data_IF_831251281773
#
_entry.id   IF_831251281773
#
_cell.length_a   1.000
_cell.length_b   1.000
_cell.length_c   1.000
_cell.angle_alpha   90.00
_cell.angle_beta   90.00
_cell.angle_gamma   90.00
#
_symmetry.space_group_name_H-M   'P 1'
#
loop_
_entity.id
_entity.type
_entity.pdbx_description
1 polymer ?
#
# COMPACT_ATOMS: atom_id res chain seq x y z
N UNK A 1 -0.57 -6.48 13.61
CA UNK A 1 -0.76 -6.58 11.62
C UNK A 1 -0.71 -7.23 11.36
N UNK A 2 -1.45 -8.63 10.82
CA UNK A 2 -0.82 -9.50 10.35
C UNK A 2 -0.75 -9.33 9.06
N UNK A 3 0.03 -10.05 8.24
CA UNK A 3 0.38 -9.92 6.55
C UNK A 3 1.12 -10.94 6.24
N UNK A 4 -0.13 -11.21 5.08
CA UNK A 4 0.27 -12.50 4.12
C UNK A 4 0.92 -12.10 3.06
N UNK A 5 2.09 -12.75 3.11
CA UNK A 5 3.11 -12.55 1.65
C UNK A 5 2.00 -13.78 0.34
N UNK A 6 1.65 -12.81 -0.58
CA UNK A 6 0.77 -13.71 -1.94
C UNK A 6 2.43 -14.43 -2.76
N UNK A 7 2.79 -13.29 -3.12
CA UNK A 7 4.57 -13.43 -4.08
C UNK A 7 5.55 -12.72 -3.93
N UNK A 8 6.49 -13.76 -3.55
CA UNK A 8 7.76 -13.09 -2.31
C UNK A 8 8.67 -11.84 -3.33
N UNK A 9 8.32 -12.13 -4.11
CA UNK A 9 8.98 -10.73 -5.37
C UNK A 9 10.87 -11.16 -5.27
N UNK A 10 11.69 -10.09 -5.86
CA UNK A 10 12.65 -9.85 -5.84
C UNK A 10 13.52 -9.28 -4.04
N UNK A 11 13.69 -9.93 -3.27
CA UNK A 11 14.37 -9.35 -2.16
C UNK A 11 15.35 -8.42 -2.30
N UNK A 12 16.07 -8.62 -3.18
CA UNK A 12 17.04 -7.29 -3.12
C UNK A 12 16.43 -5.98 -3.43
N UNK A 13 15.70 -5.98 -4.13
CA UNK A 13 15.01 -4.43 -4.36
C UNK A 13 13.87 -4.07 -3.45
N UNK A 14 14.56 -3.18 -2.37
CA UNK A 14 13.96 -2.58 -1.41
C UNK A 14 13.62 -0.93 -1.61
N UNK A 15 12.17 -0.18 -1.65
CA UNK A 15 12.20 0.78 -1.86
C UNK A 15 13.05 1.78 -0.49
N UNK A 16 13.86 2.72 -1.04
CA UNK A 16 14.67 3.22 -0.13
C UNK A 16 13.55 4.71 -0.61
N UNK A 17 14.05 5.46 0.88
CA UNK A 17 14.02 7.13 1.28
C UNK A 17 13.58 8.12 -0.37
N UNK A 18 12.75 8.22 -1.09
CA UNK A 18 12.74 9.45 -2.25
C UNK A 18 11.94 8.86 -3.20
N UNK A 19 12.70 7.28 -3.31
CA UNK A 19 12.58 6.45 -4.33
C UNK A 19 10.77 6.83 -5.03
N UNK A 20 10.64 7.00 -6.17
CA UNK A 20 9.04 6.57 -6.77
C UNK A 20 9.08 5.21 -6.70
N UNK A 21 7.42 4.63 -6.09
CA UNK A 21 7.05 3.09 -6.16
C UNK A 21 6.04 3.27 -6.89
N UNK A 22 5.79 2.58 -7.81
CA UNK A 22 4.54 1.98 -8.37
C UNK A 22 4.05 1.16 -8.34
N UNK A 23 2.87 0.85 -7.58
CA UNK A 23 2.15 -0.24 -6.98
C UNK A 23 0.62 -0.58 -7.54
N UNK A 24 -0.04 -1.56 -7.75
CA UNK A 24 -1.16 -2.49 -7.97
C UNK A 24 -1.48 -1.94 -5.85
N UNK A 25 -3.10 -1.35 -5.64
CA UNK A 25 -3.45 -1.45 -4.49
C UNK A 25 -4.73 -2.23 -4.84
N UNK A 26 -5.19 -3.00 -4.25
CA UNK A 26 -6.80 -3.19 -3.86
C UNK A 26 -7.33 -3.26 -2.38
N UNK A 27 -8.44 -2.34 -2.26
CA UNK A 27 -8.99 -2.66 -0.87
C UNK A 27 -10.20 -3.30 -1.15
N UNK A 28 -10.66 -4.48 -0.14
CA UNK A 28 -11.76 -5.39 -0.32
C UNK A 28 -12.21 -4.86 1.12
N UNK A 29 -13.69 -5.65 1.54
CA UNK A 29 -13.97 -5.44 2.83
C UNK A 29 -13.97 -7.16 2.73
N UNK A 30 -14.59 -7.56 4.54
CA UNK A 30 -14.58 -8.64 4.59
C UNK A 30 -15.28 -9.42 4.50
N UNK A 31 -15.78 -8.96 2.85
CA UNK A 31 -17.09 -10.75 2.34
C UNK A 31 -15.95 -10.43 0.82
N UNK A 32 -15.01 -9.61 0.45
CA UNK A 32 -14.16 -9.95 -0.68
C UNK A 32 -14.97 -8.95 -1.78
N UNK A 33 -15.85 -7.89 -1.53
CA UNK A 33 -16.39 -6.85 -2.28
C UNK A 33 -14.94 -5.96 -2.09
N UNK A 34 -14.96 -5.34 -4.05
CA UNK A 34 -14.08 -4.74 -4.33
C UNK A 34 -14.49 -3.39 -3.98
N UNK A 35 -13.63 -2.90 -2.71
CA UNK A 35 -13.82 -1.43 -2.70
C UNK A 35 -13.54 -0.24 -3.32
N UNK A 36 -12.22 -0.43 -3.54
CA UNK A 36 -10.71 0.44 -4.56
C UNK A 36 -10.17 -0.45 -5.66
N UNK A 37 -9.76 -0.29 -6.33
CA UNK A 37 -8.48 -0.97 -7.04
C UNK A 37 -7.84 0.09 -8.12
N UNK A 38 -6.52 -0.04 -8.51
CA UNK A 38 -5.68 0.97 -8.86
C UNK A 38 -5.72 0.88 -10.40
N UNK A 39 -5.71 -0.51 -10.43
CA UNK A 39 -5.49 -0.61 -12.29
C UNK A 39 -6.73 -0.62 -12.70
N UNK A 40 -7.85 0.20 -11.99
CA UNK A 40 -8.60 0.78 -12.95
C UNK A 40 -8.87 2.29 -13.54
N UNK A 41 -8.16 2.88 -12.82
CA UNK A 41 -7.29 4.03 -12.79
C UNK A 41 -6.98 4.33 -14.00
N UNK A 42 -6.36 5.93 -14.94
CA UNK A 42 -6.06 5.95 -16.33
C UNK A 42 -4.35 5.62 -16.28
N UNK A 43 -3.96 5.45 -14.81
CA UNK A 43 -2.84 5.24 -15.02
C UNK A 43 -2.33 3.67 -14.83
N UNK A 44 -3.71 3.38 -14.56
CA UNK A 44 -3.21 1.53 -14.17
C UNK A 44 -2.75 1.31 -13.03
N UNK A 45 -2.24 1.97 -11.91
CA UNK A 45 -1.19 1.92 -11.01
C UNK A 45 -1.40 2.93 -9.86
N UNK A 46 -1.17 3.08 -8.73
CA UNK A 46 -0.79 3.85 -7.77
C UNK A 46 1.07 3.95 -7.97
N UNK A 47 0.98 5.73 -7.85
CA UNK A 47 2.38 5.83 -7.60
C UNK A 47 2.90 6.52 -6.42
N UNK A 48 3.69 6.68 -5.72
CA UNK A 48 4.36 7.38 -3.95
C UNK A 48 6.01 7.79 -4.30
N UNK A 49 6.25 8.94 -3.86
CA UNK A 49 7.14 9.25 -3.34
C UNK A 49 7.61 8.53 -2.34
N UNK A 50 8.32 7.07 -1.93
CA UNK A 50 8.13 6.90 -0.81
C UNK A 50 9.18 7.45 0.75
N UNK A 51 8.11 7.83 2.13
CA UNK A 51 8.54 8.34 2.56
C UNK A 51 8.96 10.20 2.52
N UNK A 52 8.58 10.17 1.67
CA UNK A 52 7.93 11.88 1.63
C UNK A 52 7.11 12.68 1.80
N UNK A 53 6.88 14.10 1.72
CA UNK A 53 6.08 15.12 2.12
C UNK A 53 4.99 14.67 0.90
N UNK A 54 5.24 14.38 -0.46
CA UNK A 54 4.70 13.92 -1.30
C UNK A 54 3.99 12.55 -1.53
N UNK A 55 3.75 11.96 -0.01
CA UNK A 55 3.01 10.05 0.08
C UNK A 55 2.20 10.74 0.60
N UNK A 56 1.18 10.17 -0.36
CA UNK A 56 -0.49 10.86 0.37
C UNK A 56 -0.86 9.22 1.11
N UNK A 57 -0.13 8.22 1.19
CA UNK A 57 -0.52 7.13 1.61
C UNK A 57 -0.50 7.10 3.27
N UNK A 58 -1.19 6.67 4.08
CA UNK A 58 -1.56 6.66 5.52
C UNK A 58 -0.08 5.55 5.80
N UNK A 59 0.55 6.05 7.34
CA UNK A 59 1.76 5.42 7.85
C UNK A 59 1.32 4.04 7.94
N UNK A 60 0.69 3.26 7.94
CA UNK A 60 0.54 1.57 8.55
C UNK A 60 1.15 1.16 6.75
N UNK A 61 0.58 2.04 6.04
CA UNK A 61 0.78 1.35 4.21
C UNK A 61 2.27 1.60 4.03
N UNK A 62 2.85 2.90 4.15
CA UNK A 62 3.79 3.03 3.71
C UNK A 62 5.19 2.12 4.74
N UNK A 63 4.81 1.77 5.74
CA UNK A 63 5.77 1.00 6.67
C UNK A 63 5.79 -0.51 5.89
N UNK A 64 4.64 -1.08 5.66
CA UNK A 64 4.15 -2.16 4.98
C UNK A 64 5.63 -2.54 3.46
N UNK A 65 4.65 -1.13 3.03
CA UNK A 65 5.31 -1.14 1.22
C UNK A 65 7.42 -1.10 1.46
N UNK A 66 7.62 -0.36 2.96
CA UNK A 66 9.17 -0.09 3.06
C UNK A 66 9.77 -1.64 3.62
N UNK A 67 9.02 -2.31 3.60
CA UNK A 67 8.95 -4.13 4.00
C UNK A 67 9.03 -4.84 2.85
N UNK A 68 8.90 -4.27 1.59
CA UNK A 68 8.00 -5.20 0.74
C UNK A 68 9.24 -5.22 -0.75
N UNK A 69 9.58 -6.12 -1.32
CA UNK A 69 10.60 -6.02 -2.25
C UNK A 69 9.70 -5.51 -3.84
N UNK A 70 10.78 -5.50 -4.74
CA UNK A 70 10.10 -5.42 -5.95
C UNK A 70 9.37 -6.66 -6.68
N UNK A 71 8.14 -6.67 -7.80
CA UNK A 71 7.02 -7.40 -7.55
C UNK A 71 6.61 -8.67 -6.48
N UNK A 72 6.81 -8.13 -5.47
CA UNK A 72 6.54 -8.57 -4.48
C UNK A 72 4.44 -8.19 -4.14
N UNK A 73 4.11 -9.40 -4.09
CA UNK A 73 2.67 -9.00 -3.50
C UNK A 73 2.02 -9.70 -1.80
N UNK A 74 1.12 -8.58 -1.18
CA UNK A 74 1.36 -8.85 0.22
C UNK A 74 0.17 -8.23 0.62
N UNK A 75 -0.74 -8.78 1.45
CA UNK A 75 -2.22 -8.32 1.71
C UNK A 75 -2.21 -8.09 3.21
N UNK A 76 -2.81 -7.29 3.80
CA UNK A 76 -2.77 -7.31 5.18
C UNK A 76 -4.44 -6.74 5.67
N UNK A 77 -4.86 -6.61 6.87
CA UNK A 77 -6.22 -6.88 7.31
C UNK A 77 -6.24 -5.60 8.23
N UNK A 78 -6.96 -4.85 8.30
CA UNK A 78 -7.54 -3.91 9.60
C UNK A 78 -8.77 -3.90 9.82
N UNK A 79 -8.67 -3.71 11.27
CA UNK A 79 -10.30 -3.75 11.19
C UNK A 79 -10.78 -2.60 12.48
N UNK A 80 -11.77 -2.36 13.09
CA UNK A 80 -11.95 -1.77 14.14
C UNK A 80 -11.27 -1.14 15.42
N UNK A 81 -10.74 -2.26 15.36
CA UNK A 81 -9.46 -2.48 16.57
C UNK A 81 -8.45 -1.34 16.19
N UNK A 82 -8.02 -1.36 15.03
CA UNK A 82 -6.74 -1.09 14.65
C UNK A 82 -6.81 0.96 14.21
N UNK A 83 -8.34 0.81 14.62
CA UNK A 83 -8.92 2.45 14.18
C UNK A 83 -7.77 3.51 15.23
N UNK A 84 -8.13 3.46 16.60
CA UNK A 84 -7.03 4.55 17.14
C UNK A 84 -5.49 4.92 16.24
N UNK A 85 -4.64 4.04 15.74
CA UNK A 85 -3.48 3.89 15.21
C UNK A 85 -3.86 4.16 13.59
N UNK A 86 -4.91 4.27 13.27
CA UNK A 86 -4.89 5.05 11.67
C UNK A 86 -4.86 6.37 11.25
N UNK A 87 -3.75 6.96 10.82
CA UNK A 87 -4.06 8.23 10.78
C UNK A 87 -4.33 8.99 8.97
N UNK A 88 -5.56 8.06 8.78
CA UNK A 88 -6.13 8.43 7.49
C UNK A 88 -7.30 8.42 7.86
N UNK A 89 -8.37 9.63 7.75
CA UNK A 89 -9.50 10.26 7.34
C UNK A 89 -10.91 8.95 6.85
N UNK A 90 -9.93 8.86 5.81
CA UNK A 90 -10.93 7.88 5.10
C UNK A 90 -10.27 6.50 5.04
N UNK A 91 -9.65 6.02 5.31
CA UNK A 91 -9.80 4.92 5.91
C UNK A 91 -10.17 4.58 6.97
N UNK A 92 -10.25 5.76 7.98
CA UNK A 92 -11.07 5.28 9.40
C UNK A 92 -12.66 5.16 8.63
N UNK A 93 -13.44 6.30 7.83
CA UNK A 93 -14.56 6.17 7.73
C UNK A 93 -15.06 4.83 6.62
N UNK A 94 -14.23 4.23 6.14
CA UNK A 94 -14.23 2.89 5.56
C UNK A 94 -13.85 1.86 6.95
N UNK A 95 -13.90 1.70 7.52
CA UNK A 95 -13.59 0.81 8.79
C UNK A 95 -14.57 1.05 9.45
N UNK A 96 -15.27 2.32 9.75
CA UNK A 96 -16.57 2.78 10.20
C UNK A 96 -17.79 1.51 9.51
N UNK A 97 -17.60 2.28 8.39
CA UNK A 97 -18.56 1.60 7.30
C UNK A 97 -19.03 -0.32 7.29
N UNK A 98 -17.73 -0.87 7.12
CA UNK A 98 -17.57 -1.98 6.51
C UNK A 98 -16.66 -3.02 7.60
N UNK A 99 -16.61 -2.25 8.92
CA UNK A 99 -15.46 -2.95 9.83
C UNK A 99 -14.68 -3.84 9.64
N UNK A 100 -14.04 -4.25 8.42
CA UNK A 100 -12.63 -4.62 8.07
C UNK A 100 -12.20 -4.09 6.42
N UNK A 101 -11.27 -3.86 6.71
CA UNK A 101 -10.62 -3.83 5.16
C UNK A 101 -9.74 -4.61 5.04
N UNK A 102 -9.33 -5.24 3.78
CA UNK A 102 -8.32 -5.91 3.39
C UNK A 102 -7.83 -5.31 2.26
N UNK A 103 -6.55 -4.86 2.42
CA UNK A 103 -5.44 -4.09 1.53
C UNK A 103 -4.64 -5.34 0.59
N UNK A 104 -4.68 -5.13 -0.55
CA UNK A 104 -3.49 -6.01 -1.25
C UNK A 104 -2.85 -5.01 -2.44
N UNK A 105 -1.44 -5.77 -2.20
CA UNK A 105 -0.45 -4.28 -2.65
C UNK A 105 0.25 -4.93 -3.18
N UNK A 106 0.41 -4.82 -4.95
CA UNK A 106 1.97 -5.66 -5.49
C UNK A 106 2.99 -4.15 -6.19
N UNK A 107 4.09 -4.43 -5.86
CA UNK A 107 5.25 -3.43 -6.21
C UNK A 107 5.44 -3.45 -7.55
N UNK A 108 4.76 -2.76 -8.35
CA UNK A 108 5.10 -2.86 -9.94
C UNK A 108 6.53 -2.43 -10.37
N UNK A 109 7.31 -1.46 -9.88
CA UNK A 109 8.31 -0.65 -10.01
C UNK A 109 8.64 0.23 -8.91
N UNK A 110 10.31 -0.01 -8.86
CA UNK A 110 11.12 1.12 -7.96
C UNK A 110 12.15 1.61 -8.72
N UNK A 111 11.54 3.18 -9.02
CA UNK A 111 12.34 3.77 -9.75
C UNK A 111 13.59 5.03 -8.95
N UNK A 112 14.38 4.92 -8.57
CA UNK A 112 15.56 5.72 -7.73
C UNK A 112 15.69 7.04 -8.38
N UNK A 113 15.52 8.11 -7.44
CA UNK A 113 15.28 9.18 -7.88
C UNK A 113 16.90 9.59 -8.11
N UNK A 114 17.23 10.04 -9.35
CA UNK A 114 18.43 10.47 -10.04
C UNK A 114 18.89 11.59 -9.12
N UNK A 115 20.34 11.14 -8.93
CA UNK A 115 21.29 12.02 -8.23
C UNK A 115 21.66 13.31 -9.17
N UNK A 116 21.09 14.37 -9.03
CA UNK A 116 21.09 15.70 -9.39
C UNK A 116 22.20 16.29 -8.69
N UNK A 117 23.95 15.93 -9.51
CA UNK A 117 24.94 16.75 -9.01
C UNK A 117 25.45 18.10 -9.48
#
# INVERSE_FOLDING_TARGET
>A
MEKLIIHPGNRLNIPQEGDYVKLNLQLTDGSGEMLFDSALSDKKFAEIRFKTKESNMFQQLEELIGEMSLFEKTSFELDKSCMPSVNSKQIKMLLEQYGKIIFTIEILDINKTPHLI
#
